data_IF_456411127461
#
_entry.id   IF_456411127461
#
_cell.length_a   1.000
_cell.length_b   1.000
_cell.length_c   1.000
_cell.angle_alpha   90.00
_cell.angle_beta   90.00
_cell.angle_gamma   90.00
#
_symmetry.space_group_name_H-M   'P 1'
#
loop_
_entity.id
_entity.type
_entity.pdbx_description
1 polymer ?
#
# COMPACT_ATOMS: atom_id res chain seq x y z
N UNK A 1 12.24 -3.20 18.79
CA UNK A 1 12.21 -2.78 17.20
C UNK A 1 13.49 -3.07 16.81
N UNK A 2 13.54 -4.18 15.37
CA UNK A 2 14.29 -4.84 14.98
C UNK A 2 13.98 -4.81 13.42
N UNK A 3 15.53 -5.19 12.96
CA UNK A 3 14.87 -5.34 11.34
C UNK A 3 14.38 -6.30 10.55
N UNK A 4 13.70 -7.29 11.73
CA UNK A 4 12.79 -8.08 11.24
C UNK A 4 11.59 -7.95 12.06
N UNK A 5 11.52 -7.29 13.15
CA UNK A 5 10.51 -6.92 13.69
C UNK A 5 10.10 -5.59 14.09
N UNK A 6 9.07 -5.32 14.07
CA UNK A 6 8.96 -3.35 14.55
C UNK A 6 7.02 -3.40 14.89
N UNK A 7 6.80 -2.42 15.87
CA UNK A 7 6.24 -2.09 16.76
C UNK A 7 5.43 -1.17 16.22
N UNK A 8 4.04 -1.55 15.70
CA UNK A 8 3.25 0.08 14.25
C UNK A 8 2.36 0.55 15.63
N UNK A 9 2.61 1.65 16.20
CA UNK A 9 1.49 3.08 16.92
C UNK A 9 0.45 3.37 15.88
N UNK A 10 -1.14 2.60 16.16
CA UNK A 10 -2.15 2.83 14.82
C UNK A 10 -2.47 4.04 15.56
N UNK A 11 -1.95 4.82 17.00
CA UNK A 11 -2.94 5.69 17.74
C UNK A 11 -2.31 6.65 17.02
N UNK A 12 -0.55 6.69 17.37
CA UNK A 12 -0.23 7.89 16.30
C UNK A 12 -0.49 8.40 15.04
N UNK A 13 -0.58 7.05 14.37
CA UNK A 13 -0.89 6.76 13.13
C UNK A 13 -2.10 7.51 12.61
N UNK A 14 -3.21 7.33 13.20
CA UNK A 14 -4.38 8.06 13.14
C UNK A 14 -4.47 9.46 13.42
N UNK A 15 -3.50 9.33 14.79
CA UNK A 15 -3.83 10.96 15.12
C UNK A 15 -3.19 12.26 13.90
N UNK A 16 -1.89 11.45 13.32
CA UNK A 16 -1.14 12.11 12.19
C UNK A 16 -1.98 12.38 11.22
N UNK A 17 -3.07 10.82 11.03
CA UNK A 17 -4.18 11.12 9.68
C UNK A 17 -4.89 12.24 10.50
N UNK A 18 -5.40 12.28 11.06
CA UNK A 18 -6.46 13.20 11.69
C UNK A 18 -5.76 14.92 11.73
N UNK A 19 -4.37 15.39 11.62
CA UNK A 19 -4.13 16.21 11.58
C UNK A 19 -4.32 16.50 9.80
N UNK A 20 -3.34 15.75 9.13
CA UNK A 20 -3.71 16.25 7.82
C UNK A 20 -4.85 16.05 7.10
N UNK A 21 -5.87 15.54 7.29
CA UNK A 21 -7.37 15.61 7.31
C UNK A 21 -8.09 16.67 6.98
N UNK A 22 -8.09 17.12 9.09
CA UNK A 22 -8.33 18.32 8.90
C UNK A 22 -8.42 19.59 7.59
N UNK A 23 -7.22 19.86 7.65
CA UNK A 23 -7.39 21.37 6.53
C UNK A 23 -7.94 20.94 4.83
N UNK A 24 -8.49 19.97 4.93
CA UNK A 24 -8.70 19.21 3.63
C UNK A 24 -10.38 19.10 3.89
N UNK A 25 -10.91 18.55 5.24
CA UNK A 25 -12.24 18.64 5.56
C UNK A 25 -12.90 20.07 5.48
N UNK A 26 -12.13 20.71 6.39
CA UNK A 26 -12.57 22.00 6.21
C UNK A 26 -12.70 22.69 5.29
N UNK A 27 -11.74 22.82 4.38
CA UNK A 27 -11.83 23.43 2.45
C UNK A 27 -13.43 22.89 1.79
N UNK A 28 -13.46 21.65 1.90
CA UNK A 28 -14.57 20.77 1.73
C UNK A 28 -15.88 21.27 2.20
N UNK A 29 -15.83 21.55 3.21
CA UNK A 29 -16.98 22.43 4.22
C UNK A 29 -17.14 23.70 3.63
N UNK A 30 -16.14 24.65 3.56
CA UNK A 30 -16.69 26.30 2.99
C UNK A 30 -16.67 25.89 1.76
N UNK A 31 -16.56 24.84 0.58
CA UNK A 31 -16.51 24.64 -0.90
C UNK A 31 -18.76 24.40 -0.81
N UNK A 32 -18.83 23.40 0.47
CA UNK A 32 -20.16 23.03 0.32
C UNK A 32 -21.44 24.09 0.50
N UNK A 33 -20.64 25.12 1.57
CA UNK A 33 -21.61 26.42 1.53
C UNK A 33 -22.03 26.87 0.92
N UNK A 34 -20.32 27.28 0.00
CA UNK A 34 -20.41 28.14 -1.24
C UNK A 34 -21.32 27.33 -2.17
N UNK A 35 -21.68 26.49 -2.32
CA UNK A 35 -22.39 25.74 -3.15
C UNK A 35 -23.80 25.56 -2.81
N UNK A 36 -24.38 25.71 -1.63
CA UNK A 36 -25.32 26.32 -1.30
C UNK A 36 -26.06 27.72 -1.64
N UNK A 37 -25.15 28.28 -1.38
CA UNK A 37 -25.33 29.84 -1.76
C UNK A 37 -25.64 30.07 -3.11
N UNK A 38 -24.21 29.31 -3.80
CA UNK A 38 -24.79 29.52 -5.37
C UNK A 38 -26.04 28.70 -6.42
N UNK A 39 -26.71 27.95 -5.05
CA UNK A 39 -27.64 27.28 -5.52
C UNK A 39 -29.24 28.02 -5.11
N UNK A 40 -29.00 29.28 -4.39
CA UNK A 40 -29.59 29.45 -3.61
C UNK A 40 -29.87 30.90 -4.94
N UNK A 41 -28.32 31.75 -5.40
CA UNK A 41 -28.84 32.66 -6.40
C UNK A 41 -28.85 31.75 -7.85
N UNK A 42 -28.81 30.81 -7.94
CA UNK A 42 -29.35 30.35 -9.04
C UNK A 42 -31.20 30.09 -9.37
N UNK A 43 -31.87 29.80 -7.94
CA UNK A 43 -33.12 29.91 -7.58
C UNK A 43 -33.76 31.47 -8.29
N UNK A 44 -32.76 31.92 -7.31
CA UNK A 44 -33.38 33.87 -7.58
C UNK A 44 -33.17 34.19 -8.89
N UNK A 45 -32.28 33.95 -9.93
CA UNK A 45 -32.12 34.01 -11.19
C UNK A 45 -33.13 33.35 -12.12
N UNK A 46 -33.48 32.19 -11.49
CA UNK A 46 -34.29 31.56 -12.31
C UNK A 46 -35.85 32.32 -12.28
N UNK A 47 -36.24 32.56 -11.35
CA UNK A 47 -37.51 33.31 -10.89
C UNK A 47 -37.20 34.94 -11.38
N UNK A 48 -36.26 35.52 -11.27
CA UNK A 48 -36.24 36.75 -11.63
C UNK A 48 -35.93 36.79 -13.72
N UNK A 49 -36.23 35.92 -14.30
CA UNK A 49 -36.05 35.71 -15.84
C UNK A 49 -34.64 36.20 -16.28
N UNK A 50 -33.65 35.68 -15.11
CA UNK A 50 -32.52 36.55 -16.23
C UNK A 50 -31.45 35.88 -17.34
N UNK A 51 -31.10 36.47 -18.04
CA UNK A 51 -30.33 36.02 -19.56
C UNK A 51 -29.83 34.30 -19.25
N UNK A 52 -30.17 33.34 -19.79
CA UNK A 52 -29.71 31.96 -19.97
C UNK A 52 -28.06 32.06 -20.09
N UNK A 53 -27.83 32.84 -20.40
CA UNK A 53 -25.77 32.45 -20.34
C UNK A 53 -25.74 32.88 -18.75
N UNK A 54 -25.97 33.43 -17.88
CA UNK A 54 -25.94 33.58 -16.75
C UNK A 54 -26.40 32.63 -16.01
N UNK A 55 -27.13 32.09 -16.32
CA UNK A 55 -27.41 30.72 -15.40
C UNK A 55 -26.45 29.37 -15.62
N UNK A 56 -26.31 29.12 -17.04
CA UNK A 56 -25.20 28.49 -17.46
C UNK A 56 -24.18 28.81 -16.94
N UNK A 57 -23.42 29.59 -16.84
CA UNK A 57 -22.19 30.38 -16.19
C UNK A 57 -22.37 29.74 -14.37
N UNK A 58 -23.26 29.82 -13.81
CA UNK A 58 -23.76 29.72 -12.73
C UNK A 58 -23.80 28.32 -12.51
N UNK A 59 -24.50 27.31 -13.21
CA UNK A 59 -24.40 26.02 -13.19
C UNK A 59 -23.37 25.14 -13.31
N UNK A 60 -22.03 25.97 -13.84
CA UNK A 60 -20.74 25.31 -14.62
C UNK A 60 -19.75 25.42 -13.14
N UNK A 61 -20.28 27.00 -12.39
CA UNK A 61 -19.36 27.18 -11.26
C UNK A 61 -19.86 25.78 -10.45
N UNK A 62 -21.29 25.89 -9.97
CA UNK A 62 -21.40 24.83 -9.14
C UNK A 62 -21.26 23.23 -9.07
N UNK A 63 -20.99 22.80 -10.41
CA UNK A 63 -20.73 21.98 -10.95
C UNK A 63 -19.32 21.51 -10.36
N UNK A 64 -18.49 22.79 -10.97
CA UNK A 64 -17.01 22.99 -10.43
C UNK A 64 -16.48 22.40 -9.37
N UNK A 65 -17.32 24.06 -8.24
CA UNK A 65 -17.48 23.60 -6.46
C UNK A 65 -17.91 22.24 -5.84
N UNK A 66 -18.70 21.50 -6.72
CA UNK A 66 -19.15 20.10 -6.23
C UNK A 66 -18.28 19.12 -6.58
N UNK A 67 -17.41 19.09 -7.97
CA UNK A 67 -16.59 17.89 -7.50
C UNK A 67 -15.30 18.35 -7.35
N UNK A 68 -14.59 19.58 -6.86
CA UNK A 68 -13.81 20.38 -5.79
C UNK A 68 -13.97 19.44 -4.70
N UNK A 69 -15.27 19.86 -3.94
CA UNK A 69 -15.02 19.58 -2.49
C UNK A 69 -15.27 17.83 -2.59
N UNK A 70 -15.76 17.24 -3.33
CA UNK A 70 -16.05 15.37 -3.42
C UNK A 70 -14.02 15.09 -3.88
N UNK A 71 -13.56 15.58 -4.69
CA UNK A 71 -12.08 15.67 -4.35
C UNK A 71 -11.47 15.76 -3.10
N UNK A 72 -11.57 16.18 -2.49
CA UNK A 72 -11.05 16.78 -1.19
C UNK A 72 -11.82 15.77 -0.17
N UNK A 73 -13.33 15.23 -0.55
CA UNK A 73 -13.47 14.15 1.10
C UNK A 73 -12.97 13.07 0.08
N UNK A 74 -12.59 12.94 -0.71
CA UNK A 74 -11.73 11.43 -1.43
C UNK A 74 -10.48 11.56 -1.13
N UNK A 75 -10.12 12.60 -1.17
CA UNK A 75 -8.67 12.50 -0.29
C UNK A 75 -8.36 12.17 1.00
N UNK A 76 -9.21 13.05 1.87
CA UNK A 76 -9.30 12.41 3.34
C UNK A 76 -9.86 11.23 3.60
N UNK A 77 -10.63 10.55 2.60
CA UNK A 77 -10.99 9.34 2.88
C UNK A 77 -9.83 8.19 2.70
N UNK A 78 -8.46 8.73 1.59
CA UNK A 78 -7.29 7.78 1.00
C UNK A 78 -7.21 8.26 2.30
N UNK A 79 -6.63 9.02 2.68
CA UNK A 79 -5.52 9.32 3.83
C UNK A 79 -5.88 8.71 5.12
N UNK A 80 -7.36 8.75 5.96
CA UNK A 80 -8.10 7.59 6.65
C UNK A 80 -7.44 6.11 6.74
N UNK A 81 -8.10 5.82 5.40
CA UNK A 81 -7.30 4.11 4.87
C UNK A 81 -6.25 3.91 4.94
N UNK A 82 -5.05 5.00 4.38
CA UNK A 82 -3.89 4.59 5.03
C UNK A 82 -3.06 4.15 6.26
N UNK A 83 -4.08 5.19 7.17
CA UNK A 83 -3.83 4.47 8.56
C UNK A 83 -4.13 2.61 8.78
N UNK A 84 -4.77 2.20 8.47
CA UNK A 84 -4.91 0.69 8.43
C UNK A 84 -4.08 0.24 7.23
N UNK A 85 -3.49 0.64 6.26
CA UNK A 85 -2.74 0.18 5.07
C UNK A 85 -1.69 -1.09 5.74
N UNK A 86 -1.79 -2.39 5.39
CA UNK A 86 -1.06 -3.76 5.80
C UNK A 86 0.44 -3.68 5.20
N UNK A 87 0.83 -3.10 4.45
CA UNK A 87 1.81 -2.15 3.65
C UNK A 87 2.69 -1.43 4.74
N UNK A 88 2.72 -1.26 5.58
CA UNK A 88 3.14 -0.37 6.71
C UNK A 88 4.73 -1.07 6.50
N UNK A 89 5.78 -0.68 6.14
CA UNK A 89 7.20 -0.59 5.70
C UNK A 89 7.88 -0.42 7.18
N UNK A 90 8.69 -1.58 7.47
CA UNK A 90 9.66 -1.52 8.88
C UNK A 90 10.50 -0.36 8.60
N UNK A 91 10.18 0.83 9.42
CA UNK A 91 11.42 1.85 9.36
C UNK A 91 12.91 1.38 9.84
N UNK A 92 12.85 0.64 10.26
CA UNK A 92 14.18 -0.67 10.95
C UNK A 92 15.32 -1.05 10.21
N UNK A 93 14.19 -1.24 8.30
CA UNK A 93 14.79 -1.86 7.09
C UNK A 93 15.73 -0.99 6.89
N UNK A 94 16.99 -1.21 7.00
CA UNK A 94 18.53 -0.44 6.51
C UNK A 94 18.35 -1.62 4.57
N UNK A 95 17.72 -0.39 3.51
CA UNK A 95 17.82 -1.61 2.43
C UNK A 95 19.26 -1.64 1.77
N UNK A 96 19.33 -2.89 2.24
CA UNK A 96 20.32 -3.86 1.39
C UNK A 96 20.46 -3.36 0.11
N UNK A 97 20.82 -2.71 -0.49
CA UNK A 97 21.26 -2.69 -2.09
C UNK A 97 22.07 -3.99 -1.85
N UNK A 98 22.00 -4.87 -2.95
CA UNK A 98 22.63 -6.03 -3.52
C UNK A 98 23.38 -5.51 -4.50
N UNK A 99 24.74 -4.66 -4.19
CA UNK A 99 25.63 -4.10 -4.85
C UNK A 99 26.55 -5.39 -5.76
N UNK A 100 26.35 -6.36 -5.43
CA UNK A 100 26.99 -7.50 -6.11
C UNK A 100 26.94 -7.50 -7.81
N UNK A 101 28.00 -7.85 -8.80
CA UNK A 101 27.78 -7.64 -9.88
C UNK A 101 27.00 -9.09 -10.50
N UNK A 102 26.37 -8.87 -11.92
CA UNK A 102 26.04 -10.61 -12.41
C UNK A 102 26.81 -11.95 -12.00
N UNK A 103 28.28 -11.60 -12.15
CA UNK A 103 28.85 -12.79 -12.43
C UNK A 103 29.34 -12.93 -10.59
N UNK A 104 29.33 -12.33 -9.29
CA UNK A 104 29.24 -12.50 -8.36
C UNK A 104 28.08 -13.40 -7.76
N UNK A 105 26.96 -13.21 -8.50
CA UNK A 105 25.75 -13.72 -8.34
C UNK A 105 25.80 -15.01 -8.52
N UNK A 106 26.21 -15.07 -9.99
CA UNK A 106 26.53 -16.42 -10.65
C UNK A 106 27.51 -17.88 -10.16
N UNK A 107 28.59 -16.72 -9.63
CA UNK A 107 29.52 -17.51 -8.88
C UNK A 107 28.68 -17.87 -7.29
N UNK A 108 27.95 -17.17 -6.46
CA UNK A 108 27.66 -17.78 -5.55
C UNK A 108 26.08 -18.90 -5.70
N UNK A 109 25.77 -18.45 -6.52
CA UNK A 109 24.62 -19.97 -7.06
C UNK A 109 24.90 -20.98 -7.42
N UNK A 110 26.48 -20.60 -7.97
CA UNK A 110 27.05 -22.00 -8.08
C UNK A 110 27.69 -22.60 -7.11
N UNK A 111 28.02 -21.92 -6.26
CA UNK A 111 28.86 -22.70 -5.14
C UNK A 111 27.48 -22.62 -4.06
N UNK A 112 26.73 -22.41 -4.16
CA UNK A 112 25.14 -23.05 -3.28
C UNK A 112 25.34 -24.08 -3.92
N UNK A 113 24.67 -24.07 -5.31
CA UNK A 113 24.72 -25.98 -6.16
C UNK A 113 25.18 -26.64 -5.73
N UNK A 114 26.52 -26.91 -5.47
CA UNK A 114 27.83 -27.71 -5.39
C UNK A 114 27.31 -28.28 -3.78
N UNK A 115 27.14 -27.21 -2.93
CA UNK A 115 26.68 -27.49 -1.44
C UNK A 115 25.06 -28.42 -1.15
N UNK A 116 24.44 -28.23 -2.08
CA UNK A 116 23.21 -29.00 -2.34
C UNK A 116 23.84 -30.30 -2.52
N UNK A 117 24.27 -30.28 -4.20
CA UNK A 117 25.24 -31.45 -4.69
C UNK A 117 25.66 -32.67 -4.00
N UNK A 118 26.67 -31.78 -3.06
CA UNK A 118 27.40 -32.59 -1.90
C UNK A 118 26.24 -32.95 -0.89
N UNK A 119 25.80 -32.64 -0.41
CA UNK A 119 24.81 -32.92 0.75
C UNK A 119 23.63 -33.69 -0.13
N UNK A 120 23.25 -33.94 -1.01
CA UNK A 120 22.02 -34.90 -1.54
C UNK A 120 22.71 -36.29 -2.14
N UNK A 121 24.27 -36.09 -2.49
CA UNK A 121 25.21 -37.38 -2.52
C UNK A 121 25.36 -38.06 -1.18
N UNK A 122 25.54 -37.41 0.06
CA UNK A 122 25.48 -38.16 0.90
C UNK A 122 24.68 -38.49 1.61
N UNK A 123 23.00 -37.95 1.30
CA UNK A 123 22.05 -38.50 1.26
C UNK A 123 21.94 -39.69 0.67
N UNK A 124 22.08 -39.88 -0.61
CA UNK A 124 22.16 -41.00 -1.27
C UNK A 124 23.17 -42.30 -0.59
N UNK A 125 24.08 -41.84 -0.29
CA UNK A 125 24.92 -42.87 0.80
C UNK A 125 24.42 -43.72 1.53
N UNK A 126 24.00 -42.55 2.27
CA UNK A 126 23.66 -43.05 3.74
C UNK A 126 22.23 -44.26 3.44
N UNK A 127 21.26 -43.43 2.50
CA UNK A 127 20.12 -44.65 2.40
C UNK A 127 20.58 -45.94 1.84
N UNK A 128 21.74 -45.79 0.38
CA UNK A 128 22.07 -46.69 -0.26
C UNK A 128 22.63 -48.12 0.90
N UNK A 129 23.68 -47.51 2.29
CA UNK A 129 24.27 -48.04 3.13
C UNK A 129 22.83 -48.81 4.27
N UNK A 130 21.69 -47.80 4.88
CA UNK A 130 20.86 -48.25 5.45
C UNK A 130 20.21 -49.47 4.85
N UNK A 131 19.81 -49.71 3.30
CA UNK A 131 19.08 -50.70 2.47
C UNK A 131 20.05 -51.76 2.37
N UNK A 132 21.72 -51.79 2.53
CA UNK A 132 22.37 -53.01 2.45
C UNK A 132 22.38 -53.60 3.62
N UNK A 133 22.29 -53.02 4.54
CA UNK A 133 22.29 -53.24 6.08
C UNK A 133 21.00 -53.95 6.58
N UNK A 134 19.61 -53.53 5.42
CA UNK A 134 18.55 -53.99 6.00
C UNK A 134 18.32 -55.63 5.53
N UNK A 135 19.01 -55.51 4.45
CA UNK A 135 18.52 -56.64 3.22
C UNK A 135 19.57 -57.64 3.94
N UNK A 136 20.92 -57.78 4.13
CA UNK A 136 21.61 -58.37 4.83
C UNK A 136 21.41 -59.11 5.77
N UNK A 137 20.65 -58.33 6.95
CA UNK A 137 19.68 -58.87 7.85
C UNK A 137 18.73 -59.83 7.51
N UNK A 138 18.14 -59.63 6.93
CA UNK A 138 16.68 -60.44 6.36
C UNK A 138 17.59 -61.99 5.45
N UNK A 139 18.47 -61.82 5.05
CA UNK A 139 19.81 -62.90 4.81
C UNK A 139 20.00 -63.92 5.41
N UNK A 140 19.89 -63.88 6.73
CA UNK A 140 20.28 -64.71 7.65
C UNK A 140 19.51 -65.35 8.51
N UNK A 141 18.01 -65.33 8.27
CA UNK A 141 17.04 -66.60 9.02
C UNK A 141 16.43 -67.61 7.75
#
# INVERSE_FOLDING_TARGET
DSPVSWTVDFAARREKAREEMKPLLDQARQLKDEVVDLKEDLKRLKKGKAAGEVIDALNIKIAEAEKAYRDLETQAANIDAAVFDLKAVNPNVVAQVDNRTPTEIIESINAQGRIVSDALARLSALVADDLAAQLSAESVE
#
